data_IF_316608313277
#
_entry.id   IF_316608313277
#
_cell.length_a   1.000
_cell.length_b   1.000
_cell.length_c   1.000
_cell.angle_alpha   90.00
_cell.angle_beta   90.00
_cell.angle_gamma   90.00
#
_symmetry.space_group_name_H-M   'P 1'
#
loop_
_entity.id
_entity.type
_entity.pdbx_description
1 polymer ?
#
# COMPACT_ATOMS: atom_id res chain seq x y z
N UNK A 1 -18.60 -30.69 -26.75
CA UNK A 1 -18.25 -29.47 -26.47
C UNK A 1 -18.95 -29.22 -24.91
N UNK A 2 -17.98 -28.65 -24.28
CA UNK A 2 -18.34 -27.75 -22.59
C UNK A 2 -19.18 -27.07 -22.80
N UNK A 3 -20.13 -26.93 -22.17
CA UNK A 3 -21.01 -25.82 -21.69
C UNK A 3 -20.35 -24.22 -21.92
N UNK A 4 -20.85 -23.31 -22.33
CA UNK A 4 -20.32 -22.12 -22.28
C UNK A 4 -21.03 -21.49 -21.12
N UNK A 5 -19.85 -21.24 -20.18
CA UNK A 5 -20.26 -20.94 -18.47
C UNK A 5 -20.13 -19.52 -18.51
N UNK A 6 -21.28 -18.45 -18.56
CA UNK A 6 -20.86 -17.16 -18.42
C UNK A 6 -20.21 -16.33 -17.35
N UNK A 7 -21.04 -17.08 -15.95
CA UNK A 7 -20.59 -16.84 -15.27
C UNK A 7 -19.01 -17.20 -14.48
N UNK A 8 -18.59 -18.00 -15.12
CA UNK A 8 -16.73 -18.44 -14.77
C UNK A 8 -15.91 -17.59 -15.59
N UNK A 9 -16.21 -17.14 -16.89
CA UNK A 9 -16.36 -15.71 -17.51
C UNK A 9 -16.12 -14.69 -17.08
N UNK A 10 -17.40 -14.01 -16.89
CA UNK A 10 -17.13 -12.92 -15.70
C UNK A 10 -16.94 -12.57 -14.34
N UNK A 11 -16.33 -14.26 -14.12
CA UNK A 11 -15.39 -13.87 -12.48
C UNK A 11 -14.09 -13.62 -13.05
N UNK A 12 -13.56 -14.44 -14.19
CA UNK A 12 -12.11 -14.37 -14.34
C UNK A 12 -11.97 -12.74 -15.20
N UNK A 13 -13.00 -12.11 -15.66
CA UNK A 13 -12.74 -10.95 -16.20
C UNK A 13 -12.72 -9.89 -15.26
N UNK A 14 -13.34 -10.42 -14.07
CA UNK A 14 -13.29 -9.59 -13.05
C UNK A 14 -12.02 -9.49 -12.24
N UNK A 15 -11.53 -10.74 -11.83
CA UNK A 15 -10.59 -10.81 -11.29
C UNK A 15 -9.06 -9.92 -12.31
N UNK A 16 -9.47 -10.13 -13.46
CA UNK A 16 -8.04 -10.03 -14.51
C UNK A 16 -8.23 -8.48 -14.29
N UNK A 17 -9.39 -7.64 -14.15
CA UNK A 17 -9.60 -5.67 -13.87
C UNK A 17 -8.83 -5.69 -12.77
N UNK A 18 -9.13 -6.52 -11.64
CA UNK A 18 -8.75 -6.27 -10.02
C UNK A 18 -6.77 -6.50 -9.96
N UNK A 19 -6.09 -7.31 -10.62
CA UNK A 19 -5.13 -7.63 -11.25
C UNK A 19 -4.47 -6.31 -11.45
N UNK A 20 -5.03 -6.02 -12.84
CA UNK A 20 -4.58 -4.75 -13.31
C UNK A 20 -4.85 -3.48 -12.52
N UNK A 21 -5.64 -3.33 -11.98
CA UNK A 21 -5.90 -2.04 -11.47
C UNK A 21 -4.69 -2.08 -10.09
N UNK A 22 -4.12 -3.34 -9.27
CA UNK A 22 -3.07 -3.25 -8.31
C UNK A 22 -2.00 -3.49 -8.72
N UNK A 23 -1.71 -3.53 -10.30
CA UNK A 23 -0.55 -3.31 -10.57
C UNK A 23 -0.24 -2.12 -11.03
N UNK A 24 -1.14 -1.32 -11.27
CA UNK A 24 -0.87 0.20 -11.80
C UNK A 24 -1.20 1.09 -10.57
N UNK A 25 -1.48 1.11 -9.37
CA UNK A 25 -1.55 1.42 -8.18
C UNK A 25 -0.46 1.05 -7.54
N UNK A 26 0.56 -0.23 -8.11
CA UNK A 26 1.55 -0.36 -6.95
C UNK A 26 2.59 0.16 -8.21
N UNK A 27 3.04 0.40 -9.37
CA UNK A 27 3.53 0.80 -10.25
C UNK A 27 3.60 2.83 -9.48
N UNK A 28 2.21 3.16 -9.27
CA UNK A 28 2.31 4.31 -9.03
C UNK A 28 2.84 4.91 -7.64
N UNK A 29 2.55 3.96 -6.65
CA UNK A 29 2.90 4.24 -5.24
C UNK A 29 4.68 3.79 -5.74
N UNK A 30 5.35 2.75 -5.82
CA UNK A 30 6.66 2.74 -6.10
C UNK A 30 7.46 4.43 -6.70
N UNK A 31 6.56 4.82 -7.74
CA UNK A 31 6.97 6.39 -8.56
C UNK A 31 6.99 7.03 -7.70
N UNK A 32 6.14 7.30 -6.87
CA UNK A 32 5.74 8.56 -5.66
C UNK A 32 6.50 8.19 -4.55
N UNK A 33 7.22 6.76 -4.12
CA UNK A 33 7.51 6.56 -2.85
C UNK A 33 9.33 7.13 -3.29
N UNK A 34 9.55 6.52 -4.67
CA UNK A 34 11.32 6.29 -5.14
C UNK A 34 12.05 5.12 -4.56
N UNK A 35 13.43 5.23 -4.74
CA UNK A 35 13.96 4.08 -4.97
C UNK A 35 14.38 3.57 -3.48
N UNK A 36 14.56 3.96 -2.54
CA UNK A 36 14.55 3.82 -1.19
C UNK A 36 12.86 2.37 -0.66
N UNK A 37 12.39 2.76 -1.45
CA UNK A 37 10.77 1.98 -0.72
C UNK A 37 10.93 0.67 -1.45
N UNK A 38 10.13 -0.63 -1.05
CA UNK A 38 9.73 -1.66 -1.26
C UNK A 38 8.47 -1.43 -1.70
N UNK A 39 7.86 -1.44 -2.56
CA UNK A 39 6.35 -1.36 -2.60
C UNK A 39 5.89 -2.93 -3.38
N UNK A 40 4.85 -3.81 -2.38
CA UNK A 40 4.34 -4.96 -2.61
C UNK A 40 2.75 -4.61 -2.49
N UNK A 41 1.96 -4.80 -3.36
CA UNK A 41 0.22 -4.62 -3.55
C UNK A 41 -0.24 -5.87 -4.33
N UNK A 42 -1.01 -6.77 -3.37
CA UNK A 42 -1.28 -8.04 -4.14
C UNK A 42 -2.76 -8.08 -3.72
N UNK A 43 -3.46 -9.55 -4.45
CA UNK A 43 -4.61 -9.67 -4.30
C UNK A 43 -4.72 -10.24 -3.18
N UNK A 44 -5.77 -10.61 -1.95
CA UNK A 44 -5.96 -11.89 -0.97
C UNK A 44 -6.19 -13.06 -1.87
N UNK A 45 -5.74 -14.15 -2.21
CA UNK A 45 -5.45 -15.53 -2.44
C UNK A 45 -6.85 -15.82 -2.23
N UNK A 46 -7.60 -15.83 -0.78
CA UNK A 46 -8.33 -16.50 -0.68
C UNK A 46 -10.31 -15.00 -0.45
N UNK A 47 -9.87 -13.96 -1.10
CA UNK A 47 -10.77 -12.65 -0.90
C UNK A 47 -10.34 -12.03 -2.31
N UNK A 48 -10.52 -12.54 -3.94
CA UNK A 48 -10.08 -11.47 -4.93
C UNK A 48 -10.76 -10.29 -4.58
N UNK A 49 -11.55 -9.76 -3.68
CA UNK A 49 -12.00 -8.32 -3.40
C UNK A 49 -11.02 -7.43 -2.63
N UNK A 50 -10.34 -8.67 -2.04
CA UNK A 50 -9.15 -7.86 -0.97
C UNK A 50 -8.24 -7.53 -1.17
N UNK A 51 -7.30 -6.48 -0.69
CA UNK A 51 -5.55 -6.26 -1.20
C UNK A 51 -5.10 -6.59 0.28
N UNK A 52 -3.57 -6.91 0.04
CA UNK A 52 -2.69 -6.56 1.37
C UNK A 52 -1.57 -5.90 0.30
N UNK A 53 -1.06 -4.64 1.54
CA UNK A 53 -0.14 -3.93 0.91
C UNK A 53 1.33 -4.02 1.98
N UNK A 54 2.30 -3.83 1.57
CA UNK A 54 3.42 -3.72 2.17
C UNK A 54 4.09 -2.73 1.43
N UNK A 55 4.73 -1.90 2.46
CA UNK A 55 5.84 -0.91 2.05
C UNK A 55 6.85 -1.06 3.21
N UNK A 56 8.06 -0.98 2.52
CA UNK A 56 9.07 -1.39 3.56
C UNK A 56 10.29 -0.36 3.06
N UNK A 57 10.09 0.45 3.60
CA UNK A 57 11.34 1.49 3.82
C UNK A 57 12.73 1.29 3.82
N UNK A 58 14.05 1.08 2.84
CA UNK A 58 15.24 0.27 3.01
C UNK A 58 16.16 1.00 3.90
N UNK A 59 16.33 1.95 4.46
CA UNK A 59 17.33 2.46 4.99
C UNK A 59 16.90 2.58 6.97
N UNK A 60 15.86 2.75 7.20
CA UNK A 60 15.13 2.79 8.49
C UNK A 60 14.37 1.30 8.94
N UNK A 61 14.58 0.32 7.87
CA UNK A 61 13.88 -1.08 8.23
C UNK A 61 12.50 -1.17 8.86
N UNK A 62 11.89 0.29 9.28
CA UNK A 62 10.40 0.63 9.14
C UNK A 62 9.36 -0.22 7.69
N UNK A 63 8.37 -0.52 8.02
CA UNK A 63 7.23 -1.40 7.54
C UNK A 63 5.81 -0.79 7.77
N UNK A 64 5.47 -0.71 6.67
CA UNK A 64 3.89 -0.25 6.63
C UNK A 64 3.08 -1.22 5.75
N UNK A 65 2.33 -1.98 6.63
CA UNK A 65 1.36 -2.38 6.37
C UNK A 65 0.01 -1.98 6.09
N UNK A 66 -0.97 -2.62 5.08
CA UNK A 66 -2.12 -2.54 4.84
C UNK A 66 -3.00 -3.51 4.27
N UNK A 67 -4.40 -3.69 4.74
CA UNK A 67 -5.10 -4.27 3.69
C UNK A 67 -6.68 -3.90 4.21
N UNK A 68 -7.34 -4.26 3.50
CA UNK A 68 -8.64 -4.18 2.99
C UNK A 68 -9.32 -4.34 1.47
N UNK A 69 -10.73 -4.16 1.21
CA UNK A 69 -11.63 -4.18 0.10
C UNK A 69 -10.62 -3.24 -1.22
N UNK A 70 -11.32 -3.93 -2.31
CA UNK A 70 -10.92 -3.59 -3.70
C UNK A 70 -12.24 -2.49 -3.78
N UNK A 71 -12.57 -1.49 -2.91
CA UNK A 71 -13.46 -0.38 -3.16
C UNK A 71 -13.46 0.75 -4.11
N UNK A 72 -14.77 1.46 -4.56
CA UNK A 72 -14.15 2.68 -4.94
C UNK A 72 -13.61 3.19 -3.94
N UNK A 73 -12.43 4.54 -4.67
CA UNK A 73 -11.50 5.68 -3.65
C UNK A 73 -10.49 4.40 -3.11
N UNK A 74 -10.16 3.34 -3.70
CA UNK A 74 -9.06 2.25 -3.11
C UNK A 74 -7.56 3.15 -3.25
N UNK A 75 -7.54 3.16 -4.45
CA UNK A 75 -6.44 4.25 -5.27
C UNK A 75 -5.89 4.87 -4.73
N UNK A 76 -6.59 5.80 -4.31
CA UNK A 76 -6.70 7.28 -3.71
C UNK A 76 -6.27 7.27 -2.45
N UNK A 77 -6.89 6.41 -1.42
CA UNK A 77 -6.51 5.68 -0.26
C UNK A 77 -5.18 5.41 0.14
N UNK A 78 -4.60 4.52 -1.17
CA UNK A 78 -3.63 3.76 -0.76
C UNK A 78 -2.19 4.49 -1.46
N UNK A 79 -2.61 5.65 -2.55
CA UNK A 79 -1.49 6.71 -2.66
C UNK A 79 -1.67 7.60 -1.17
N UNK A 80 -2.71 7.94 -0.41
CA UNK A 80 -2.51 9.10 0.24
C UNK A 80 -1.88 8.90 1.15
N UNK A 81 -1.73 7.01 1.71
CA UNK A 81 -1.18 6.52 2.71
C UNK A 81 0.39 6.23 2.46
N UNK A 82 0.81 6.12 1.31
CA UNK A 82 2.13 5.91 0.78
C UNK A 82 2.80 7.79 1.28
N UNK A 83 2.00 8.44 0.28
CA UNK A 83 2.57 9.59 0.60
C UNK A 83 2.98 10.43 2.17
N UNK A 84 1.76 9.77 3.06
CA UNK A 84 1.66 10.35 4.71
C UNK A 84 2.95 9.67 5.18
N UNK A 85 3.46 7.99 4.81
CA UNK A 85 3.82 7.46 5.43
C UNK A 85 5.54 8.24 5.07
N UNK A 86 5.86 8.48 3.66
CA UNK A 86 6.63 8.90 3.03
C UNK A 86 7.06 10.09 3.96
N UNK A 87 6.23 10.84 3.85
CA UNK A 87 5.95 12.53 4.83
C UNK A 87 6.69 12.15 6.59
N UNK A 88 6.38 11.09 6.34
CA UNK A 88 6.77 10.62 7.71
C UNK A 88 7.83 10.13 8.11
N UNK A 89 8.37 9.57 7.15
CA UNK A 89 9.53 9.14 7.60
C UNK A 89 10.78 9.47 7.04
N UNK A 90 10.57 11.22 6.31
CA UNK A 90 11.72 11.90 5.80
C UNK A 90 11.32 12.98 6.46
N UNK A 91 10.64 12.97 7.74
CA UNK A 91 10.30 14.02 9.12
C UNK A 91 11.67 14.21 9.39
N UNK A 92 12.08 15.42 10.06
CA UNK A 92 13.29 15.81 11.26
C UNK A 92 12.49 15.04 12.63
N UNK A 93 11.31 15.14 12.72
CA UNK A 93 10.70 14.48 13.81
C UNK A 93 11.28 12.86 13.87
N UNK A 94 11.20 12.14 12.55
CA UNK A 94 11.94 10.83 12.56
C UNK A 94 13.17 10.38 12.92
N UNK A 95 13.85 11.09 11.69
CA UNK A 95 15.19 11.73 12.49
C UNK A 95 15.64 12.10 13.99
N UNK A 96 14.88 12.77 14.18
CA UNK A 96 15.04 12.87 16.10
C UNK A 96 15.29 11.61 16.47
N UNK A 97 14.20 10.76 16.34
CA UNK A 97 13.61 9.38 16.90
C UNK A 97 14.72 8.61 17.28
N UNK A 98 15.25 8.44 16.05
CA UNK A 98 16.52 7.46 15.78
C UNK A 98 17.92 7.95 16.19
N UNK A 99 17.93 9.20 16.95
CA UNK A 99 19.12 9.78 17.70
C UNK A 99 19.25 9.61 18.25
N UNK A 100 20.45 9.76 19.34
CA UNK A 100 21.04 9.17 20.76
C UNK A 100 20.79 10.55 21.68
N UNK A 101 19.77 11.60 21.43
CA UNK A 101 19.27 12.77 21.94
C UNK A 101 18.24 12.50 23.36
N UNK A 102 18.75 12.62 24.35
CA UNK A 102 18.26 12.20 25.72
C UNK A 102 16.62 13.08 25.58
N UNK A 103 16.47 13.57 24.50
CA UNK A 103 14.92 14.41 24.71
C UNK A 103 14.13 13.83 23.22
N UNK A 104 14.87 12.84 22.56
CA UNK A 104 14.17 12.04 21.53
C UNK A 104 12.87 11.73 21.50
N UNK A 105 11.56 12.18 20.71
CA UNK A 105 10.78 11.69 20.97
C UNK A 105 10.59 10.08 20.94
N UNK A 106 9.97 9.03 21.68
CA UNK A 106 9.88 7.43 22.02
C UNK A 106 8.62 7.19 20.79
N UNK A 107 7.41 8.25 20.73
CA UNK A 107 6.46 7.93 20.17
C UNK A 107 6.05 9.02 19.27
N UNK A 108 5.58 8.49 18.14
CA UNK A 108 5.15 9.61 17.06
C UNK A 108 3.58 9.56 17.16
N UNK A 109 3.01 10.16 17.20
CA UNK A 109 1.13 9.96 16.77
C UNK A 109 1.20 11.35 15.49
N UNK A 110 0.11 11.07 14.36
CA UNK A 110 -0.47 11.53 13.59
C UNK A 110 -1.87 11.48 13.26
N UNK A 111 -2.94 12.29 13.49
CA UNK A 111 -3.83 12.47 13.13
C UNK A 111 -4.22 11.53 11.67
N UNK A 112 -4.98 10.84 11.11
CA UNK A 112 -5.41 10.84 9.84
C UNK A 112 -6.25 11.53 9.34
N UNK A 113 -6.07 12.18 8.45
CA UNK A 113 -6.93 13.36 7.86
C UNK A 113 -7.45 12.16 6.68
N UNK A 114 -9.10 11.93 7.00
CA UNK A 114 -9.99 11.07 5.65
C UNK A 114 -10.09 11.94 4.74
#
# INVERSE_FOLDING_TARGET
MPPFAPTALATALHDDIHTSLLDLVQRRLAATLGPHYTVILAASADAPSHYHLAIQHSQSGVSLEDSGSIDPGFAERLLALGAQAKAMLESDTFARMGSDDPTRPLVWLRERTS
#
